data_IF_871050774454
#
_entry.id   IF_871050774454
#
_cell.length_a   1.000
_cell.length_b   1.000
_cell.length_c   1.000
_cell.angle_alpha   90.00
_cell.angle_beta   90.00
_cell.angle_gamma   90.00
#
_symmetry.space_group_name_H-M   'P 1'
#
loop_
_entity.id
_entity.type
_entity.pdbx_description
1 polymer ?
#
# COMPACT_ATOMS: atom_id res chain seq x y z
N UNK A 1 25.71 15.06 -0.47
CA UNK A 1 24.07 15.77 -0.07
C UNK A 1 23.69 14.47 -0.47
N UNK A 2 22.24 14.24 0.41
CA UNK A 2 21.61 13.14 0.33
C UNK A 2 20.71 13.40 -0.96
N UNK A 3 20.21 14.67 -1.10
CA UNK A 3 19.19 14.55 -2.56
C UNK A 3 19.69 14.32 -4.00
N UNK A 4 21.01 15.55 -3.79
CA UNK A 4 21.69 14.79 -5.12
C UNK A 4 22.43 13.46 -5.12
N UNK A 5 22.38 12.33 -4.04
CA UNK A 5 22.84 11.42 -4.60
C UNK A 5 21.57 10.02 -4.92
N UNK A 6 20.48 10.52 -4.50
CA UNK A 6 19.02 10.14 -4.59
C UNK A 6 19.18 10.32 -5.94
N UNK A 7 18.97 11.24 -6.98
CA UNK A 7 18.79 12.01 -7.93
C UNK A 7 20.02 11.40 -9.18
N UNK A 8 20.85 11.57 -8.72
CA UNK A 8 21.88 10.70 -9.41
C UNK A 8 21.54 9.27 -9.36
N UNK A 9 20.95 8.17 -8.33
CA UNK A 9 20.80 7.19 -8.47
C UNK A 9 19.47 7.09 -9.58
N UNK A 10 18.80 7.88 -9.15
CA UNK A 10 17.59 7.67 -9.89
C UNK A 10 17.60 8.07 -11.65
N UNK A 11 18.61 9.14 -12.18
CA UNK A 11 18.93 9.35 -13.54
C UNK A 11 19.66 8.04 -14.02
N UNK A 12 20.90 7.57 -13.12
CA UNK A 12 21.81 6.49 -13.32
C UNK A 12 21.14 4.99 -13.53
N UNK A 13 20.41 4.62 -12.98
CA UNK A 13 20.02 3.24 -12.84
C UNK A 13 19.38 2.83 -14.14
N UNK A 14 19.89 1.44 -14.50
CA UNK A 14 20.29 0.90 -15.48
C UNK A 14 19.19 -0.48 -15.14
N UNK A 15 18.86 -0.98 -16.62
CA UNK A 15 17.79 -2.52 -16.34
C UNK A 15 18.90 -3.31 -15.56
N UNK A 16 20.12 -3.55 -16.14
CA UNK A 16 21.53 -4.27 -15.93
C UNK A 16 22.28 -4.47 -14.30
N UNK A 17 21.85 -2.77 -13.83
CA UNK A 17 21.92 -3.01 -12.39
C UNK A 17 21.15 -3.96 -11.43
N UNK A 18 19.82 -4.34 -12.43
CA UNK A 18 19.02 -5.03 -11.25
C UNK A 18 19.14 -6.22 -10.72
N UNK A 19 18.96 -6.76 -9.54
CA UNK A 19 19.04 -8.42 -9.77
C UNK A 19 17.93 -8.62 -10.12
N UNK A 20 17.72 -10.00 -10.12
CA UNK A 20 16.44 -10.81 -10.80
C UNK A 20 15.52 -10.69 -9.94
N UNK A 21 15.79 -10.97 -8.29
CA UNK A 21 14.88 -10.82 -7.64
C UNK A 21 13.87 -9.45 -7.18
N UNK A 22 14.73 -8.53 -8.01
CA UNK A 22 14.55 -7.12 -7.86
C UNK A 22 13.11 -6.83 -8.68
N UNK A 23 13.56 -7.19 -9.73
CA UNK A 23 12.84 -7.65 -11.08
C UNK A 23 11.51 -8.45 -10.96
N UNK A 24 11.47 -9.30 -10.73
CA UNK A 24 10.53 -10.12 -9.97
C UNK A 24 9.45 -9.83 -8.96
N UNK A 25 10.31 -8.63 -7.77
CA UNK A 25 9.42 -8.19 -6.31
C UNK A 25 8.77 -7.07 -7.60
N UNK A 26 8.99 -6.13 -8.25
CA UNK A 26 8.97 -5.33 -9.24
C UNK A 26 7.45 -5.60 -9.78
N UNK A 27 7.63 -6.56 -10.59
CA UNK A 27 5.94 -7.86 -11.30
C UNK A 27 5.07 -7.81 -10.23
N UNK A 28 5.43 -8.40 -9.11
CA UNK A 28 4.55 -9.28 -8.36
C UNK A 28 3.42 -7.97 -7.26
N UNK A 29 4.55 -6.48 -7.19
CA UNK A 29 3.81 -5.50 -6.82
C UNK A 29 2.84 -4.62 -7.78
N UNK A 30 3.23 -4.57 -8.99
CA UNK A 30 2.45 -3.85 -9.94
C UNK A 30 1.37 -5.22 -10.05
N UNK A 31 0.83 -6.76 -10.08
CA UNK A 31 -0.20 -7.38 -9.82
C UNK A 31 -0.74 -7.52 -8.97
N UNK A 32 -0.52 -7.12 -7.43
CA UNK A 32 -1.30 -6.63 -6.44
C UNK A 32 -1.90 -5.47 -6.65
N UNK A 33 -1.10 -4.24 -6.81
CA UNK A 33 -1.56 -3.10 -7.10
C UNK A 33 -2.95 -3.33 -8.03
N UNK A 34 -3.07 -3.50 -9.20
CA UNK A 34 -3.91 -3.89 -10.50
C UNK A 34 -4.87 -4.59 -9.67
N UNK A 35 -4.48 -5.28 -8.79
CA UNK A 35 -5.76 -6.59 -8.55
C UNK A 35 -6.50 -5.54 -7.42
N UNK A 36 -5.54 -4.72 -6.54
CA UNK A 36 -6.29 -3.92 -5.37
C UNK A 36 -7.30 -3.05 -6.45
N UNK A 37 -6.74 -2.30 -7.66
CA UNK A 37 -7.49 -1.37 -8.46
C UNK A 37 -8.64 -1.64 -8.85
N UNK A 38 -8.95 -2.85 -9.12
CA UNK A 38 -9.91 -3.75 -9.48
C UNK A 38 -11.20 -4.21 -8.97
N UNK A 39 -11.04 -4.70 -7.74
CA UNK A 39 -11.11 -5.18 -6.56
C UNK A 39 -11.81 -3.71 -5.77
N UNK A 40 -12.01 -2.57 -6.29
CA UNK A 40 -12.29 -1.55 -5.46
C UNK A 40 -13.58 -1.51 -6.32
N UNK A 41 -13.69 -1.86 -7.44
CA UNK A 41 -15.47 -1.67 -7.67
C UNK A 41 -16.46 -2.15 -7.34
N UNK A 42 -16.02 -3.08 -7.08
CA UNK A 42 -17.23 -4.01 -6.37
C UNK A 42 -16.64 -3.60 -4.67
N UNK A 43 -15.83 -3.20 -3.94
CA UNK A 43 -15.67 -3.89 -2.83
C UNK A 43 -15.68 -2.04 -2.50
N UNK A 44 -15.46 -1.02 -2.99
CA UNK A 44 -16.03 0.45 -2.64
C UNK A 44 -16.55 1.18 -3.80
N UNK A 45 -17.64 0.80 -4.69
CA UNK A 45 -18.08 1.75 -5.16
C UNK A 45 -17.90 3.26 -5.02
N UNK A 46 -17.90 3.62 -4.05
CA UNK A 46 -18.49 5.38 -3.68
C UNK A 46 -16.75 5.93 -3.84
N UNK A 47 -15.74 5.31 -3.76
CA UNK A 47 -14.23 5.37 -4.26
C UNK A 47 -14.34 5.11 -5.62
N UNK A 48 -14.44 4.55 -6.02
CA UNK A 48 -15.03 4.17 -7.63
C UNK A 48 -15.57 5.44 -8.47
N UNK A 49 -16.27 5.32 -8.15
CA UNK A 49 -17.40 6.62 -8.23
C UNK A 49 -15.99 7.77 -8.23
N UNK A 50 -15.64 8.14 -6.79
CA UNK A 50 -15.55 9.54 -6.98
C UNK A 50 -13.70 9.35 -8.07
N UNK A 51 -13.19 7.69 -8.13
CA UNK A 51 -11.97 8.10 -8.90
C UNK A 51 -12.30 8.08 -10.16
N UNK A 52 -13.32 7.28 -10.48
CA UNK A 52 -13.59 7.63 -12.28
C UNK A 52 -14.56 9.73 -12.64
N UNK A 53 -14.96 9.69 -11.38
CA UNK A 53 -15.47 11.59 -11.78
C UNK A 53 -14.33 12.41 -11.77
N UNK A 54 -13.10 11.92 -10.74
CA UNK A 54 -12.25 13.03 -10.81
C UNK A 54 -11.55 12.73 -12.51
N UNK A 55 -11.40 11.58 -12.78
CA UNK A 55 -10.41 11.41 -13.94
C UNK A 55 -11.27 12.29 -15.20
N UNK A 56 -12.68 12.27 -15.25
CA UNK A 56 -13.42 12.52 -16.29
C UNK A 56 -13.75 13.97 -16.61
N UNK A 57 -13.08 15.08 -15.22
CA UNK A 57 -13.17 16.09 -15.12
C UNK A 57 -11.64 16.85 -16.03
N UNK A 58 -10.82 16.06 -16.57
CA UNK A 58 -9.51 15.79 -16.91
C UNK A 58 -9.03 15.32 -18.17
N UNK A 59 -10.52 15.11 -19.02
CA UNK A 59 -9.78 13.69 -19.93
C UNK A 59 -8.66 14.15 -21.11
N UNK A 60 -8.23 13.50 -21.38
CA UNK A 60 -7.06 13.49 -22.62
C UNK A 60 -7.27 12.48 -23.61
N UNK A 61 -6.53 12.89 -24.97
CA UNK A 61 -6.36 11.87 -25.96
C UNK A 61 -4.98 12.33 -26.79
N UNK A 62 -4.24 11.26 -26.86
CA UNK A 62 -3.91 10.50 -25.95
C UNK A 62 -3.72 10.74 -24.72
N UNK A 63 -4.06 10.14 -23.62
CA UNK A 63 -3.98 10.12 -22.41
C UNK A 63 -3.63 8.82 -22.01
N UNK A 64 -4.22 8.57 -20.39
CA UNK A 64 -3.78 7.38 -19.52
C UNK A 64 -5.04 6.59 -19.22
N UNK A 65 -5.14 5.52 -19.23
CA UNK A 65 -6.40 4.44 -18.57
C UNK A 65 -6.72 5.12 -16.89
N UNK A 66 -7.85 4.61 -16.79
CA UNK A 66 -8.01 4.32 -15.19
C UNK A 66 -8.63 2.83 -15.21
N UNK A 67 -8.20 2.23 -14.22
CA UNK A 67 -8.10 0.72 -14.29
C UNK A 67 -9.50 0.30 -13.58
N UNK A 68 -10.30 -0.44 -14.24
CA UNK A 68 -11.41 -0.85 -13.96
C UNK A 68 -12.72 0.04 -14.99
N UNK A 69 -12.00 1.49 -15.68
CA UNK A 69 -13.25 2.37 -16.36
C UNK A 69 -12.67 2.34 -17.90
N UNK A 70 -13.70 0.99 -18.33
CA UNK A 70 -12.96 1.12 -20.07
C UNK A 70 -14.13 2.21 -20.38
N UNK A 71 -12.76 2.83 -21.78
CA UNK A 71 -13.11 4.02 -22.27
C UNK A 71 -12.57 5.02 -21.68
N UNK A 72 -12.08 5.28 -20.87
CA UNK A 72 -11.97 6.66 -19.73
C UNK A 72 -10.16 6.64 -20.04
N UNK A 73 -9.78 7.80 -20.32
CA UNK A 73 -8.48 8.32 -20.57
C UNK A 73 -8.46 9.78 -20.04
N UNK A 74 -7.28 9.77 -18.99
CA UNK A 74 -6.77 11.45 -18.56
C UNK A 74 -5.61 11.99 -18.71
N UNK A 75 -5.79 12.64 -18.39
CA UNK A 75 -4.55 13.83 -18.07
C UNK A 75 -3.72 12.84 -17.26
N UNK A 76 -2.30 11.80 -16.98
CA UNK A 76 -1.76 10.98 -17.06
C UNK A 76 -1.29 11.16 -15.44
N UNK A 77 -1.39 12.83 -14.75
CA UNK A 77 -1.56 13.22 -13.46
C UNK A 77 -2.46 13.00 -12.65
N UNK A 78 -4.10 12.46 -13.13
CA UNK A 78 -5.17 12.65 -13.04
C UNK A 78 -5.84 11.16 -13.04
N UNK A 79 -5.30 10.58 -14.01
CA UNK A 79 -5.67 9.04 -14.50
C UNK A 79 -4.49 8.68 -13.27
N UNK A 80 -3.55 9.05 -12.59
CA UNK A 80 -2.51 8.35 -11.65
C UNK A 80 -3.39 9.11 -10.10
N UNK A 81 -4.43 9.76 -10.53
CA UNK A 81 -4.59 10.01 -9.00
C UNK A 81 -6.10 9.42 -8.97
N UNK A 82 -6.48 9.32 -9.62
CA UNK A 82 -7.80 8.04 -9.65
C UNK A 82 -7.30 6.32 -9.66
N UNK A 83 -6.22 6.29 -10.52
CA UNK A 83 -5.79 4.56 -9.77
C UNK A 83 -5.20 4.59 -8.62
N UNK A 84 -4.64 5.78 -7.94
CA UNK A 84 -3.96 5.52 -6.47
C UNK A 84 -5.36 5.84 -5.44
N UNK A 85 -5.91 6.23 -5.72
CA UNK A 85 -7.59 6.00 -4.91
C UNK A 85 -7.93 4.73 -4.78
N UNK A 86 -8.39 3.87 -6.40
CA UNK A 86 -8.76 2.60 -6.30
C UNK A 86 -7.98 1.57 -5.89
N UNK A 87 -5.98 2.02 -5.91
CA UNK A 87 -5.53 0.62 -5.24
C UNK A 87 -5.75 0.69 -3.42
N UNK A 88 -5.57 1.94 -3.01
CA UNK A 88 -6.34 1.94 -1.68
C UNK A 88 -7.42 1.86 -0.73
N UNK A 89 -8.29 1.57 -2.07
CA UNK A 89 -9.20 1.51 -1.63
C UNK A 89 -10.05 0.76 -0.37
N UNK A 90 -9.70 0.02 -0.62
CA UNK A 90 -9.73 -1.74 0.18
C UNK A 90 -9.15 -1.75 1.45
N UNK A 91 -7.46 -1.01 1.47
CA UNK A 91 -6.73 -0.65 2.53
C UNK A 91 -5.88 -2.49 2.05
N UNK A 92 -5.70 -2.62 1.47
CA UNK A 92 -5.20 -4.20 1.19
C UNK A 92 -4.43 -4.37 0.22
N UNK A 93 -3.51 -3.18 -0.44
CA UNK A 93 -2.39 -2.94 -0.93
C UNK A 93 -0.83 -3.03 -0.40
N UNK A 94 0.25 -3.46 -0.91
CA UNK A 94 1.63 -3.58 -0.05
C UNK A 94 1.75 -2.47 0.98
N UNK A 95 2.16 -2.84 1.53
CA UNK A 95 3.61 -1.80 2.89
C UNK A 95 4.80 -2.22 2.93
N UNK A 96 5.62 -1.46 3.19
CA UNK A 96 6.74 -1.14 3.39
C UNK A 96 6.98 -0.75 5.09
N UNK A 97 7.04 -2.19 5.92
CA UNK A 97 6.98 -2.04 7.27
C UNK A 97 7.57 -0.81 8.46
N UNK A 98 8.98 -0.82 7.48
CA UNK A 98 9.73 0.61 8.27
C UNK A 98 9.66 2.30 7.86
N UNK A 99 9.44 1.83 6.88
CA UNK A 99 8.71 3.31 6.59
C UNK A 99 7.36 3.62 6.17
N UNK A 100 6.35 2.64 6.84
CA UNK A 100 4.96 2.49 7.54
C UNK A 100 3.78 3.66 6.24
N UNK A 101 4.19 2.52 4.89
CA UNK A 101 3.89 3.72 3.80
C UNK A 101 3.97 2.17 2.67
N UNK A 102 2.11 2.73 1.85
CA UNK A 102 1.72 1.89 0.93
C UNK A 102 2.44 2.28 -0.07
N UNK A 103 3.78 2.09 -1.03
CA UNK A 103 4.26 2.07 -2.02
C UNK A 103 3.25 1.95 -3.38
N UNK A 104 2.47 1.32 -3.24
CA UNK A 104 2.66 0.45 -4.72
C UNK A 104 1.33 1.53 -4.89
N UNK A 105 0.61 2.04 -4.24
CA UNK A 105 -0.92 2.55 -4.17
C UNK A 105 -0.27 4.54 -4.72
N UNK A 106 1.06 4.57 -4.74
CA UNK A 106 1.78 6.18 -5.42
C UNK A 106 2.52 5.31 -6.48
N UNK A 107 3.00 4.66 -6.83
CA UNK A 107 4.35 4.39 -7.38
C UNK A 107 3.91 3.60 -9.07
N UNK A 108 2.88 2.69 -8.63
CA UNK A 108 2.18 1.95 -9.69
C UNK A 108 1.47 2.88 -10.59
N UNK A 109 0.86 3.91 -10.28
CA UNK A 109 -0.51 4.58 -10.99
C UNK A 109 0.63 5.43 -11.71
N UNK A 110 1.57 5.81 -10.81
CA UNK A 110 2.70 6.91 -11.62
C UNK A 110 3.28 6.04 -12.50
N UNK A 111 3.68 4.94 -12.63
CA UNK A 111 4.22 4.36 -13.62
C UNK A 111 3.53 4.29 -14.74
N UNK A 112 2.34 3.45 -14.39
CA UNK A 112 1.39 2.72 -15.32
C UNK A 112 1.26 4.23 -16.20
N UNK A 113 0.42 5.22 -15.41
CA UNK A 113 0.20 6.86 -16.27
C UNK A 113 0.91 7.19 -17.34
N UNK A 114 2.53 7.28 -16.57
CA UNK A 114 3.05 7.44 -17.89
C UNK A 114 3.74 6.84 -18.73
N UNK A 115 3.89 5.15 -18.29
CA UNK A 115 4.07 4.80 -19.50
C UNK A 115 3.05 4.37 -20.42
N UNK A 116 1.34 4.82 -20.50
CA UNK A 116 0.97 4.78 -21.49
C UNK A 116 0.90 6.09 -22.84
N UNK A 117 1.67 7.40 -21.90
CA UNK A 117 1.79 8.46 -22.68
C UNK A 117 3.41 8.52 -22.92
N UNK A 118 3.97 8.37 -22.27
CA UNK A 118 5.49 8.20 -23.09
C UNK A 118 5.86 6.87 -23.92
N UNK A 119 4.72 6.15 -23.61
CA UNK A 119 5.54 4.50 -24.47
C UNK A 119 6.23 3.46 -23.92
N UNK A 120 6.48 3.36 -22.63
CA UNK A 120 7.79 2.82 -22.33
C UNK A 120 7.53 1.40 -22.01
N UNK A 121 8.60 0.98 -22.74
CA UNK A 121 8.98 -0.81 -22.85
C UNK A 121 8.61 -1.36 -21.31
N UNK A 122 8.60 -2.29 -21.44
CA UNK A 122 8.41 -2.65 -19.60
C UNK A 122 9.25 -2.99 -19.14
N UNK A 123 11.27 -2.74 -19.69
CA UNK A 123 12.38 -2.71 -18.90
C UNK A 123 12.51 -1.20 -17.96
N UNK A 124 11.80 -0.27 -19.08
CA UNK A 124 11.76 1.01 -18.86
C UNK A 124 10.63 1.20 -17.32
N UNK A 125 9.35 0.52 -17.76
CA UNK A 125 8.54 0.86 -16.56
C UNK A 125 9.08 0.32 -15.06
N UNK A 126 9.82 -0.93 -15.34
CA UNK A 126 10.61 -1.29 -13.89
C UNK A 126 11.46 -0.48 -13.50
N UNK A 127 12.38 0.16 -14.16
CA UNK A 127 12.92 1.10 -13.56
C UNK A 127 12.92 2.46 -13.16
N UNK A 128 11.27 2.93 -13.59
CA UNK A 128 10.79 3.78 -13.00
C UNK A 128 9.94 3.48 -11.75
N UNK A 129 9.40 2.27 -11.80
CA UNK A 129 8.81 1.29 -10.56
C UNK A 129 9.60 1.26 -9.34
N UNK A 130 11.00 0.91 -8.91
CA UNK A 130 12.07 0.36 -8.49
C UNK A 130 12.61 1.63 -7.88
N UNK A 131 12.89 2.90 -8.49
CA UNK A 131 13.46 4.21 -8.58
C UNK A 131 12.37 4.83 -7.76
N UNK A 132 10.71 4.53 -7.68
CA UNK A 132 10.20 5.02 -6.91
C UNK A 132 10.06 3.89 -5.54
N UNK A 133 9.97 3.04 -5.80
CA UNK A 133 9.76 2.46 -4.51
C UNK A 133 11.27 2.45 -3.32
N UNK A 134 12.53 2.75 -4.02
CA UNK A 134 13.71 3.12 -3.27
C UNK A 134 13.73 4.14 -2.76
N UNK A 135 13.61 5.44 -3.23
CA UNK A 135 13.10 6.89 -2.27
C UNK A 135 12.31 6.68 -2.16
N UNK A 136 10.78 6.44 -2.05
CA UNK A 136 9.75 6.27 -1.18
C UNK A 136 10.60 5.71 -0.01
N UNK A 137 10.19 4.70 0.40
CA UNK A 137 11.07 3.88 1.09
C UNK A 137 11.91 4.85 1.84
N UNK A 138 13.54 4.62 1.65
CA UNK A 138 14.13 5.49 2.22
C UNK A 138 13.81 7.28 2.67
N UNK A 139 13.25 8.00 2.13
CA UNK A 139 12.71 9.01 2.74
C UNK A 139 11.88 8.61 3.99
N UNK A 140 10.82 7.92 3.53
CA UNK A 140 9.94 7.24 4.68
C UNK A 140 10.77 6.90 6.26
N UNK A 141 11.82 5.88 6.18
CA UNK A 141 12.52 5.67 6.92
C UNK A 141 13.39 7.09 7.49
N UNK A 142 13.33 7.76 6.89
CA UNK A 142 14.29 8.73 7.13
C UNK A 142 13.79 9.82 8.59
N UNK A 143 12.55 9.66 8.37
CA UNK A 143 11.64 10.76 9.11
C UNK A 143 11.37 9.84 10.28
N UNK A 144 10.75 8.32 10.40
CA UNK A 144 10.08 7.29 10.98
C UNK A 144 11.08 7.50 12.45
N UNK A 145 10.49 7.26 13.49
CA UNK A 145 8.85 6.99 13.73
C UNK A 145 8.03 8.26 14.45
N UNK A 146 8.11 9.50 14.70
CA UNK A 146 7.97 10.91 14.93
C UNK A 146 6.81 11.43 14.18
N UNK A 147 7.32 11.27 12.52
CA UNK A 147 6.74 11.63 11.73
C UNK A 147 4.99 10.95 11.75
N UNK A 148 5.06 9.61 12.20
CA UNK A 148 3.73 8.98 11.83
C UNK A 148 2.41 9.66 12.85
N UNK A 149 3.02 10.72 13.89
CA UNK A 149 2.38 11.15 15.20
C UNK A 149 1.20 12.24 14.16
N UNK A 150 1.74 12.83 13.19
CA UNK A 150 0.79 13.72 12.50
C UNK A 150 0.46 13.75 10.92
N UNK A 151 1.27 13.27 10.43
CA UNK A 151 1.40 12.95 9.11
C UNK A 151 1.64 11.56 8.57
N UNK A 152 0.34 11.49 7.32
CA UNK A 152 0.26 10.22 7.03
C UNK A 152 1.71 9.61 6.01
N UNK A 153 2.56 8.82 6.06
CA UNK A 153 3.91 8.40 5.35
C UNK A 153 3.23 8.01 4.14
N UNK A 154 2.34 7.58 3.60
CA UNK A 154 1.92 7.46 2.01
C UNK A 154 1.87 8.47 1.28
N UNK A 155 1.34 9.54 2.15
CA UNK A 155 0.98 10.84 1.20
C UNK A 155 1.92 12.04 1.04
N UNK A 156 3.13 11.98 2.34
CA UNK A 156 3.93 12.62 2.04
C UNK A 156 5.16 11.93 1.87
N UNK A 157 5.58 10.71 2.03
CA UNK A 157 6.87 10.39 1.49
C UNK A 157 6.76 10.01 0.12
N UNK A 158 5.41 9.54 0.11
CA UNK A 158 5.27 8.60 -1.31
C UNK A 158 5.31 9.71 -2.34
N UNK A 159 4.72 11.13 -2.47
CA UNK A 159 5.40 12.25 -3.23
C UNK A 159 6.44 12.31 -3.93
N UNK A 160 7.65 11.59 -3.23
CA UNK A 160 8.70 11.60 -3.16
C UNK A 160 9.29 10.32 -4.04
N UNK A 161 8.55 9.13 -3.99
CA UNK A 161 8.89 7.91 -4.76
C UNK A 161 7.74 8.59 -6.21
N UNK A 162 6.40 8.95 -6.01
CA UNK A 162 6.39 9.33 -7.04
C UNK A 162 6.90 10.35 -8.03
N UNK A 163 7.52 11.30 -7.73
CA UNK A 163 8.69 12.15 -8.17
C UNK A 163 9.67 11.41 -8.97
N UNK A 164 10.42 10.45 -7.93
CA UNK A 164 11.13 9.54 -8.78
C UNK A 164 11.03 8.75 -9.76
N UNK A 165 9.89 8.29 -9.75
CA UNK A 165 9.61 7.10 -10.74
C UNK A 165 8.63 8.32 -12.33
N UNK A 166 8.40 9.18 -11.73
CA UNK A 166 7.89 10.21 -12.60
C UNK A 166 9.23 10.69 -13.67
N UNK A 167 10.73 10.91 -12.47
CA UNK A 167 11.68 11.51 -13.95
C UNK A 167 12.43 10.80 -13.91
N UNK A 168 12.29 9.00 -13.51
CA UNK A 168 12.84 8.10 -14.63
C UNK A 168 12.09 8.10 -15.64
N UNK A 169 10.96 7.93 -15.73
CA UNK A 169 10.08 7.50 -16.81
C UNK A 169 9.85 9.08 -18.05
N UNK A 170 10.05 10.04 -17.38
CA UNK A 170 10.60 11.09 -18.57
C UNK A 170 11.86 11.19 -18.73
N UNK A 171 12.73 10.29 -18.20
CA UNK A 171 14.11 10.03 -18.60
C UNK A 171 15.44 11.66 -18.72
N UNK A 172 14.82 12.55 -17.51
CA UNK A 172 15.39 13.14 -16.82
C UNK A 172 16.81 13.09 -16.25
N UNK A 173 17.63 13.94 -16.72
CA UNK A 173 18.83 14.22 -16.15
C UNK A 173 19.32 13.88 -14.52
N UNK A 174 20.13 13.58 -14.20
CA UNK A 174 20.31 13.80 -12.72
C UNK A 174 20.12 15.47 -12.14
N UNK A 175 20.39 16.63 -13.07
CA UNK A 175 19.89 17.69 -12.31
C UNK A 175 18.02 17.77 -12.20
N UNK A 176 17.47 17.45 -13.43
CA UNK A 176 16.35 17.36 -13.82
C UNK A 176 15.58 16.59 -12.65
N UNK A 177 15.94 15.26 -12.30
CA UNK A 177 15.64 14.13 -11.20
C UNK A 177 16.17 15.05 -9.72
N UNK A 178 16.93 16.25 -9.65
CA UNK A 178 17.08 16.75 -8.35
C UNK A 178 16.15 17.26 -8.01
N UNK A 179 15.52 18.63 -9.48
CA UNK A 179 14.83 19.87 -9.50
C UNK A 179 13.54 18.69 -8.97
N UNK A 180 13.14 17.85 -9.64
CA UNK A 180 12.08 16.54 -8.97
C UNK A 180 12.14 16.22 -7.90
N UNK A 181 12.64 16.01 -7.45
CA UNK A 181 12.61 16.10 -5.71
C UNK A 181 12.85 17.18 -5.00
N UNK A 182 13.47 18.70 -5.95
CA UNK A 182 13.13 19.44 -5.12
C UNK A 182 11.54 20.33 -4.65
N UNK A 183 11.14 19.97 -6.01
CA UNK A 183 9.82 20.59 -5.92
C UNK A 183 8.45 19.68 -5.63
N UNK A 184 8.69 18.63 -5.46
CA UNK A 184 7.93 17.49 -4.42
C UNK A 184 7.74 17.51 -3.43
N UNK A 185 9.50 18.19 -2.39
CA UNK A 185 8.95 17.99 -1.29
C UNK A 185 8.26 19.51 -0.78
N UNK A 186 8.09 20.42 -1.64
CA UNK A 186 7.34 21.46 -1.40
C UNK A 186 5.38 21.36 -1.34
N UNK A 187 5.05 19.87 -2.04
CA UNK A 187 4.06 19.41 -2.10
C UNK A 187 3.76 18.57 -1.53
N UNK A 188 4.46 17.66 -0.73
CA UNK A 188 4.63 16.84 0.25
C UNK A 188 3.48 16.97 1.36
N UNK A 189 2.49 16.34 1.74
CA UNK A 189 1.53 16.45 2.51
C UNK A 189 0.15 15.68 2.58
N UNK A 190 -0.27 15.54 4.04
CA UNK A 190 -1.05 14.54 3.98
C UNK A 190 -1.48 14.70 5.72
N UNK A 191 -2.56 14.66 6.46
CA UNK A 191 -2.54 14.72 7.92
C UNK A 191 -3.22 13.17 8.48
N UNK A 192 -2.80 12.61 9.24
CA UNK A 192 -3.60 11.52 10.29
C UNK A 192 -4.62 11.40 10.70
N UNK A 193 -5.19 12.61 10.65
CA UNK A 193 -7.11 12.86 11.04
C UNK A 193 -7.88 11.88 10.94
N UNK A 194 -7.66 11.21 9.46
CA UNK A 194 -9.18 10.21 9.31
C UNK A 194 -8.69 8.68 9.99
N UNK A 195 -7.97 9.05 10.63
CA UNK A 195 -8.11 7.62 12.09
C UNK A 195 -9.30 8.15 13.07
N UNK A 196 -9.58 8.91 13.02
CA UNK A 196 -10.52 9.44 14.42
C UNK A 196 -11.65 9.49 13.47
N UNK A 197 -12.06 10.37 11.81
CA UNK A 197 -12.62 10.61 11.01
C UNK A 197 -13.46 9.46 10.59
N UNK A 198 -12.55 8.59 9.95
CA UNK A 198 -12.65 7.28 9.46
C UNK A 198 -13.21 7.27 8.38
N UNK A 199 -13.17 8.68 7.28
CA UNK A 199 -13.11 9.32 6.12
C UNK A 199 -12.72 8.87 4.80
N UNK A 200 -12.40 9.36 3.49
CA UNK A 200 -11.97 8.46 1.95
C UNK A 200 -10.34 9.57 2.49
N UNK A 201 -10.53 10.43 3.21
CA UNK A 201 -8.74 11.05 2.84
C UNK A 201 -7.17 9.87 2.92
N UNK A 202 -7.38 9.24 3.74
CA UNK A 202 -6.57 7.97 3.80
C UNK A 202 -6.67 7.57 2.07
N UNK A 203 -7.55 6.91 1.76
CA UNK A 203 -7.25 6.51 0.10
C UNK A 203 -7.09 7.63 -0.39
N UNK A 204 -7.34 8.83 -0.46
CA UNK A 204 -7.29 10.09 -1.43
C UNK A 204 -5.91 10.08 -1.67
N UNK A 205 -5.25 10.33 -0.25
CA UNK A 205 -3.43 10.49 -0.18
C UNK A 205 -2.82 10.14 -1.06
N UNK A 206 -2.84 8.45 -1.63
CA UNK A 206 -1.44 8.20 -2.59
C UNK A 206 -1.84 8.86 -4.10
N UNK A 207 -3.17 8.76 -4.17
CA UNK A 207 -3.37 9.46 -5.54
C UNK A 207 -3.05 10.52 -5.88
N UNK A 208 -3.09 11.72 -4.62
CA UNK A 208 -2.89 12.93 -4.57
C UNK A 208 -1.20 12.70 -4.96
N UNK A 209 -0.41 12.32 -3.81
CA UNK A 209 0.97 11.95 -3.93
C UNK A 209 1.39 11.29 -4.84
N UNK A 210 1.09 10.76 -6.49
CA UNK A 210 1.23 10.22 -7.86
C UNK A 210 0.91 11.62 -8.29
N UNK A 211 -0.21 12.28 -8.50
CA UNK A 211 -0.35 13.65 -9.13
C UNK A 211 0.63 14.43 -8.76
N UNK A 212 1.17 14.77 -7.60
CA UNK A 212 2.13 15.66 -7.05
C UNK A 212 3.08 15.47 -7.59
N UNK A 213 3.85 14.11 -7.44
CA UNK A 213 5.04 13.33 -8.36
C UNK A 213 5.17 13.76 -9.75
N UNK A 214 4.29 13.24 -10.03
CA UNK A 214 3.93 14.05 -11.88
C UNK A 214 4.17 15.12 -12.48
N UNK A 215 3.59 16.29 -11.29
CA UNK A 215 3.90 17.48 -11.73
C UNK A 215 5.06 18.15 -11.00
N UNK A 216 5.60 17.92 -10.40
CA UNK A 216 6.99 18.04 -10.39
C UNK A 216 8.08 17.71 -10.88
N UNK A 217 7.83 16.80 -11.93
CA UNK A 217 8.72 15.92 -13.04
C UNK A 217 8.84 16.83 -14.34
N UNK A 218 7.44 17.03 -14.72
CA UNK A 218 6.85 17.67 -15.55
C UNK A 218 7.55 19.17 -15.71
N UNK A 219 7.39 20.29 -14.14
CA UNK A 219 7.63 21.56 -14.05
C UNK A 219 9.39 21.17 -13.98
N UNK A 220 9.85 20.01 -13.59
CA UNK A 220 11.40 19.90 -13.70
C UNK A 220 11.71 20.28 -15.27
N UNK A 221 11.17 19.12 -16.06
CA UNK A 221 10.88 19.11 -17.41
C UNK A 221 10.69 20.41 -18.26
N UNK A 222 10.23 21.00 -17.61
CA UNK A 222 10.09 22.28 -18.50
C UNK A 222 10.94 23.70 -17.44
N UNK A 223 11.86 22.96 -17.07
CA UNK A 223 13.06 24.42 -16.64
C UNK A 223 12.72 24.71 -15.16
N UNK A 224 11.75 24.38 -14.85
CA UNK A 224 11.03 24.56 -12.92
C UNK A 224 12.28 24.77 -12.02
N UNK A 225 12.75 26.07 -11.22
CA UNK A 225 13.92 25.77 -10.27
C UNK A 225 13.52 24.83 -9.34
N UNK A 226 14.25 24.67 -8.35
CA UNK A 226 13.70 24.32 -6.67
C UNK A 226 15.09 23.96 -6.12
N UNK A 227 15.04 24.17 -4.38
CA UNK A 227 15.87 24.00 -3.59
C UNK A 227 16.81 22.55 -3.51
N UNK A 228 18.05 22.91 -3.88
CA UNK A 228 19.07 21.59 -4.06
C UNK A 228 19.28 20.47 -3.48
N UNK A 229 18.38 20.84 -2.32
CA UNK A 229 18.98 19.95 -0.80
C UNK A 229 17.45 20.20 -0.23
N UNK A 230 17.03 19.53 -0.66
CA UNK A 230 15.25 19.85 -0.16
C UNK A 230 14.85 18.90 1.18
N UNK A 231 15.93 17.68 0.97
CA UNK A 231 15.23 16.69 2.01
C UNK A 231 16.75 17.01 3.67
N UNK A 232 17.64 17.45 3.59
CA UNK A 232 18.98 17.42 4.50
C UNK A 232 18.67 18.65 4.62
N UNK A 233 18.67 19.74 4.15
CA UNK A 233 18.21 21.43 4.44
C UNK A 233 18.11 21.69 6.10
N UNK A 234 18.43 22.57 6.89
CA UNK A 234 17.85 22.82 8.28
C UNK A 234 16.58 23.68 7.93
N UNK A 235 15.98 24.18 6.68
CA UNK A 235 14.11 24.23 6.91
C UNK A 235 13.97 23.27 5.70
N UNK A 236 14.22 21.89 5.80
CA UNK A 236 13.93 21.19 4.54
C UNK A 236 13.19 19.83 4.70
N UNK A 237 13.17 19.15 4.32
CA UNK A 237 11.76 18.40 4.52
C UNK A 237 12.39 17.13 5.81
N UNK A 238 13.39 16.78 6.08
CA UNK A 238 13.35 16.12 7.47
C UNK A 238 13.46 17.12 8.82
N UNK A 239 13.86 17.87 8.49
CA UNK A 239 13.83 19.00 9.76
C UNK A 239 12.07 19.53 10.14
N UNK A 240 11.52 19.53 8.72
CA UNK A 240 9.85 20.02 9.13
C UNK A 240 9.12 18.91 9.58
N UNK A 241 9.38 17.21 8.74
CA UNK A 241 8.48 16.11 9.06
C UNK A 241 8.58 15.58 9.93
N UNK A 242 10.03 15.59 10.96
CA UNK A 242 10.70 14.66 12.03
C UNK A 242 11.14 15.42 12.96
N UNK A 243 11.04 14.82 14.14
CA UNK A 243 11.59 14.94 15.41
C UNK A 243 12.56 14.76 15.73
N UNK A 244 13.03 13.34 15.44
CA UNK A 244 13.60 12.35 15.02
C UNK A 244 14.71 12.03 13.94
N UNK A 245 15.00 12.82 13.09
CA UNK A 245 15.23 12.15 11.84
C UNK A 245 16.74 11.53 11.69
N UNK A 246 16.51 10.62 10.46
CA UNK A 246 17.72 9.76 10.28
C UNK A 246 18.29 10.03 9.03
N UNK A 247 18.92 11.09 8.93
CA UNK A 247 19.58 11.24 7.08
C UNK A 247 20.15 10.55 6.96
N UNK A 248 20.78 9.24 7.16
CA UNK A 248 21.69 8.26 7.32
C UNK A 248 20.95 6.87 6.15
N UNK A 249 19.78 7.33 6.51
CA UNK A 249 18.60 5.96 6.03
C UNK A 249 18.65 6.89 4.97
N UNK A 250 18.80 7.91 4.13
CA UNK A 250 18.57 8.21 2.69
C UNK A 250 19.42 7.58 1.60
N UNK A 251 20.70 7.24 2.47
CA UNK A 251 21.87 6.79 1.77
C UNK A 251 22.06 5.60 1.60
N UNK A 252 21.93 5.22 3.23
CA UNK A 252 22.98 3.79 3.17
C UNK A 252 22.06 2.48 2.38
N UNK A 253 23.16 2.09 1.79
CA UNK A 253 22.95 0.59 0.86
C UNK A 253 22.32 0.82 -0.34
N UNK A 254 22.44 2.49 -0.81
CA UNK A 254 21.47 2.96 -1.67
C UNK A 254 22.42 1.87 -3.40
N UNK A 255 21.65 1.73 -4.02
CA UNK A 255 21.80 0.72 -5.38
C UNK A 255 22.82 -0.76 -5.19
N UNK A 256 22.95 -1.01 -3.76
CA UNK A 256 23.33 -2.35 -3.48
C UNK A 256 22.72 -2.88 -2.36
N UNK A 257 21.54 -2.38 -1.43
CA UNK A 257 20.59 -3.01 -0.79
C UNK A 257 19.17 -2.49 -1.26
N UNK A 258 18.36 -3.40 -1.62
CA UNK A 258 17.24 -2.81 -2.24
C UNK A 258 15.53 -2.99 -1.29
N UNK A 259 15.48 -1.79 -1.29
CA UNK A 259 14.01 -1.57 -0.37
C UNK A 259 12.67 -1.96 -0.96
N UNK A 260 13.06 -2.01 -2.39
CA UNK A 260 11.48 -2.83 -3.17
C UNK A 260 11.18 -4.32 -2.74
N UNK A 261 12.05 -4.72 -1.61
CA UNK A 261 12.36 -6.40 -1.36
C UNK A 261 11.83 -6.15 -0.18
N UNK A 262 11.74 -5.00 0.71
CA UNK A 262 11.36 -5.28 1.94
C UNK A 262 9.64 -4.79 2.12
N UNK A 263 8.98 -4.66 1.07
CA UNK A 263 7.53 -4.24 0.68
C UNK A 263 7.25 -5.63 0.78
N UNK A 264 6.14 -6.07 1.87
CA UNK A 264 4.65 -7.10 2.07
C UNK A 264 4.04 -6.58 1.62
N UNK A 265 2.68 -7.99 1.25
CA UNK A 265 1.87 -8.34 0.74
C UNK A 265 0.90 -8.25 1.72
N UNK A 266 -0.61 -7.27 1.56
CA UNK A 266 -1.22 -7.36 2.68
C UNK A 266 -2.34 -8.88 2.22
N UNK A 267 -2.62 -10.09 3.37
CA UNK A 267 -3.33 -10.96 3.17
C UNK A 267 -4.28 -11.20 3.80
N UNK A 268 -5.12 -10.34 4.23
CA UNK A 268 -6.35 -9.15 5.05
C UNK A 268 -6.54 -8.02 4.57
N UNK A 269 -7.43 -7.67 4.31
CA UNK A 269 -8.31 -6.49 3.66
C UNK A 269 -8.45 -5.34 4.95
N UNK A 270 -7.61 -5.31 5.56
CA UNK A 270 -7.44 -4.37 6.95
C UNK A 270 -6.29 -3.63 7.18
N UNK A 271 -5.85 -2.90 8.58
CA UNK A 271 -4.69 -2.62 9.09
C UNK A 271 -3.20 -3.84 9.41
N UNK A 272 -2.24 -3.75 8.65
CA UNK A 272 -1.14 -4.30 9.12
C UNK A 272 -1.26 -4.90 10.53
N UNK A 273 -1.83 -4.51 11.33
CA UNK A 273 -1.22 -4.25 13.14
C UNK A 273 -2.72 -5.68 13.42
N UNK A 274 -3.49 -5.97 12.19
CA UNK A 274 -4.51 -6.82 12.77
C UNK A 274 -4.29 -8.10 12.07
N UNK A 275 -3.16 -8.26 11.39
CA UNK A 275 -3.11 -9.70 10.26
C UNK A 275 -2.54 -10.63 11.19
N UNK A 276 -1.19 -10.58 12.53
CA UNK A 276 -0.77 -11.69 12.93
C UNK A 276 -2.28 -12.00 14.20
N UNK A 277 -2.68 -11.46 14.48
CA UNK A 277 -3.90 -12.14 15.59
C UNK A 277 -4.93 -12.02 14.65
N UNK A 278 -5.49 -12.12 13.74
CA UNK A 278 -6.44 -12.52 12.45
C UNK A 278 -5.76 -14.04 12.60
N UNK A 279 -4.34 -13.92 11.72
CA UNK A 279 -3.89 -15.55 11.35
C UNK A 279 -3.62 -16.55 12.64
N UNK A 280 -3.99 -15.52 13.72
CA UNK A 280 -3.79 -16.41 14.76
C UNK A 280 -4.86 -17.31 15.45
N UNK A 281 -6.02 -16.03 15.23
CA UNK A 281 -7.47 -16.76 15.32
C UNK A 281 -8.13 -17.50 14.70
N UNK A 282 -7.59 -17.69 13.06
CA UNK A 282 -8.12 -18.34 12.12
C UNK A 282 -7.45 -19.82 12.37
N UNK A 283 -5.90 -19.64 12.94
CA UNK A 283 -5.38 -21.11 13.19
C UNK A 283 -6.15 -21.71 14.10
N UNK A 284 -6.54 -21.10 15.43
CA UNK A 284 -7.35 -21.87 16.50
C UNK A 284 -8.70 -22.23 15.66
N UNK A 285 -9.45 -21.77 15.29
CA UNK A 285 -10.73 -22.13 15.10
C UNK A 285 -11.11 -23.30 13.75
N UNK A 286 -9.32 -23.45 13.37
CA UNK A 286 -9.49 -24.26 11.96
C UNK A 286 -9.07 -25.29 12.51
N UNK A 287 -8.13 -25.45 13.41
CA UNK A 287 -7.45 -26.63 14.55
C UNK A 287 -8.30 -27.23 15.05
N UNK A 288 -9.20 -26.21 16.19
CA UNK A 288 -10.55 -26.96 17.35
C UNK A 288 -11.91 -26.55 16.78
N UNK A 289 -12.08 -27.84 17.36
CA UNK A 289 -14.01 -27.35 17.56
C UNK A 289 -15.01 -26.52 18.35
N UNK A 290 -14.43 -25.16 17.90
CA UNK A 290 -14.53 -23.81 18.41
C UNK A 290 -16.44 -23.68 17.95
N UNK A 291 -16.85 -23.28 19.01
CA UNK A 291 -18.39 -23.19 18.65
C UNK A 291 -18.44 -21.13 18.85
N UNK A 292 -18.20 -20.25 17.99
CA UNK A 292 -18.32 -19.16 18.41
C UNK A 292 -19.18 -18.54 19.47
N UNK A 293 -20.80 -19.38 19.87
CA UNK A 293 -21.48 -18.58 20.95
C UNK A 293 -20.68 -19.24 21.87
N UNK A 294 -20.04 -20.32 22.12
CA UNK A 294 -19.38 -20.95 23.74
C UNK A 294 -18.16 -20.09 23.95
N UNK A 295 -17.84 -19.03 23.00
CA UNK A 295 -16.70 -18.18 23.34
C UNK A 295 -16.93 -17.52 24.71
N UNK A 296 -16.03 -17.32 25.54
CA UNK A 296 -16.54 -16.77 27.11
C UNK A 296 -15.84 -15.39 27.04
N UNK A 297 -14.20 -15.36 25.98
CA UNK A 297 -13.53 -14.57 25.76
C UNK A 297 -12.46 -14.47 25.38
N UNK A 298 -12.18 -13.86 24.45
CA UNK A 298 -10.68 -13.83 23.36
C UNK A 298 -9.88 -12.59 23.90
N UNK A 299 -8.69 -13.31 24.45
CA UNK A 299 -7.56 -12.07 24.59
C UNK A 299 -6.51 -11.79 23.58
N UNK A 300 -6.19 -10.98 23.34
CA UNK A 300 -4.80 -10.54 22.21
C UNK A 300 -3.98 -9.39 23.09
N UNK A 301 -2.93 -10.63 23.34
CA UNK A 301 -1.72 -9.76 23.95
C UNK A 301 -0.40 -9.47 22.77
N UNK A 302 -0.56 -8.26 22.45
CA UNK A 302 0.34 -7.38 21.47
C UNK A 302 1.03 -6.50 21.76
N UNK A 303 2.07 -5.83 20.85
CA UNK A 303 2.51 -4.54 21.08
C UNK A 303 1.88 -3.27 21.47
N UNK A 304 2.33 -2.27 22.23
CA UNK A 304 1.71 -1.26 22.77
C UNK A 304 0.99 -0.81 21.73
N UNK A 305 1.21 0.06 20.82
CA UNK A 305 0.84 0.97 19.63
C UNK A 305 -0.37 0.12 19.53
N UNK A 306 -0.90 -0.93 19.33
CA UNK A 306 -2.07 -2.12 19.05
C UNK A 306 -3.39 -1.45 20.16
N UNK A 307 -2.89 -1.69 21.15
CA UNK A 307 -3.95 -1.72 23.00
C UNK A 307 -3.98 -0.07 22.90
N UNK A 308 -3.47 1.10 22.14
CA UNK A 308 -3.78 2.65 22.62
C UNK A 308 -4.50 3.01 21.23
N UNK A 309 -4.19 2.25 19.87
CA UNK A 309 -4.61 3.01 19.13
C UNK A 309 -5.90 2.54 17.86
N UNK A 310 -5.85 0.80 18.35
CA UNK A 310 -6.69 -0.38 17.64
C UNK A 310 -7.44 -0.75 17.74
N UNK A 311 -7.83 -0.67 19.08
CA UNK A 311 -8.78 -1.32 19.94
C UNK A 311 -9.78 -1.33 20.66
N UNK A 312 -10.61 -0.15 19.49
CA UNK A 312 -11.51 0.46 19.82
C UNK A 312 -12.96 -0.59 19.16
N UNK A 313 -13.79 -1.06 19.77
CA UNK A 313 -14.88 -1.44 19.19
C UNK A 313 -16.30 -1.00 18.84
N UNK A 314 -16.57 0.70 18.50
CA UNK A 314 -17.44 1.23 18.26
C UNK A 314 -16.72 1.13 16.79
N UNK A 315 -17.44 0.00 15.84
CA UNK A 315 -17.32 0.17 14.46
C UNK A 315 -18.89 0.82 13.62
N UNK A 316 -19.08 1.71 13.11
CA UNK A 316 -20.21 1.79 12.27
C UNK A 316 -19.93 2.08 10.81
N UNK A 317 -19.19 1.38 10.31
CA UNK A 317 -18.25 1.79 8.68
C UNK A 317 -17.28 0.32 8.39
N UNK A 318 -17.20 0.09 7.43
CA UNK A 318 -16.01 -0.88 6.73
C UNK A 318 -14.54 -0.12 7.15
N UNK A 319 -14.61 1.15 6.93
CA UNK A 319 -13.31 1.79 7.29
C UNK A 319 -13.07 1.88 8.91
N UNK A 320 -14.18 2.24 9.88
CA UNK A 320 -13.93 1.73 11.23
C UNK A 320 -13.59 0.37 11.50
N UNK A 321 -14.12 -0.79 10.70
CA UNK A 321 -14.29 -2.24 10.81
C UNK A 321 -12.86 -2.51 11.09
N UNK A 322 -12.15 -2.14 9.52
CA UNK A 322 -10.77 -2.35 9.07
C UNK A 322 -9.59 -2.03 10.26
N UNK A 323 -10.10 -0.81 10.40
CA UNK A 323 -8.87 -0.55 11.80
C UNK A 323 -9.23 -0.98 13.16
N UNK A 324 -9.96 -1.68 13.19
CA UNK A 324 -10.60 -2.38 14.59
C UNK A 324 -9.90 -3.95 14.73
N UNK A 325 -9.34 -4.39 15.44
CA UNK A 325 -8.15 -5.48 15.85
C UNK A 325 -9.23 -5.69 16.24
N UNK A 326 -10.00 -5.85 17.62
CA UNK A 326 -10.86 -6.70 17.96
C UNK A 326 -12.05 -6.79 17.44
N UNK A 327 -12.75 -6.14 16.57
CA UNK A 327 -13.40 -6.69 15.34
C UNK A 327 -13.02 -7.35 14.45
N UNK A 328 -11.38 -7.84 13.62
CA UNK A 328 -11.27 -8.33 12.48
C UNK A 328 -10.83 -10.01 13.41
N UNK A 329 -10.56 -10.12 14.63
CA UNK A 329 -10.76 -11.08 15.49
C UNK A 329 -11.72 -11.89 15.81
N UNK A 330 -12.80 -10.94 15.99
CA UNK A 330 -14.20 -11.36 16.57
C UNK A 330 -14.58 -11.97 15.35
N UNK A 331 -15.03 -11.12 13.64
CA UNK A 331 -15.30 -11.70 12.44
C UNK A 331 -14.46 -12.68 12.00
N UNK A 332 -13.49 -13.29 12.69
CA UNK A 332 -12.43 -14.47 12.04
C UNK A 332 -12.60 -15.13 12.51
N UNK A 333 -13.02 -15.11 14.27
CA UNK A 333 -13.53 -16.27 15.18
C UNK A 333 -14.99 -17.13 14.81
N UNK A 334 -16.03 -16.13 14.50
CA UNK A 334 -17.18 -16.53 13.99
C UNK A 334 -17.36 -16.86 12.50
N UNK A 335 -16.67 -16.65 11.51
CA UNK A 335 -17.21 -16.65 10.11
C UNK A 335 -15.60 -17.62 9.54
N UNK A 336 -14.79 -18.02 10.54
CA UNK A 336 -13.15 -18.92 10.18
C UNK A 336 -12.99 -18.48 8.64
N UNK A 337 -13.00 -17.14 8.42
CA UNK A 337 -12.49 -16.87 7.21
C UNK A 337 -12.29 -15.07 7.84
N UNK A 338 -11.26 -14.44 7.12
CA UNK A 338 -11.35 -12.84 6.79
C UNK A 338 -10.71 -12.53 5.36
N UNK A 339 -12.14 -11.96 4.76
CA UNK A 339 -11.75 -11.02 3.33
C UNK A 339 -12.57 -10.09 3.39
N UNK A 340 -13.04 -9.58 2.35
CA UNK A 340 -13.65 -8.45 1.71
C UNK A 340 -15.35 -8.52 2.55
N UNK A 341 -15.92 -9.65 2.17
CA UNK A 341 -16.68 -9.99 2.43
C UNK A 341 -17.09 -10.05 4.74
N UNK A 342 -16.49 -9.94 5.09
CA UNK A 342 -16.39 -9.59 5.92
C UNK A 342 -16.49 -8.31 6.81
N UNK A 343 -16.57 -7.17 6.20
CA UNK A 343 -16.59 -5.82 6.30
C UNK A 343 -17.49 -5.20 5.46
N UNK A 344 -18.53 -5.74 5.03
CA UNK A 344 -20.12 -5.70 5.19
C UNK A 344 -20.82 -4.47 5.86
N UNK A 345 -21.63 -3.91 5.52
CA UNK A 345 -22.83 -3.24 6.71
C UNK A 345 -23.67 -4.93 7.23
N UNK A 346 -23.90 -5.67 6.57
CA UNK A 346 -24.65 -6.43 7.37
C UNK A 346 -23.79 -7.16 8.46
N UNK A 347 -22.29 -7.49 8.01
CA UNK A 347 -21.72 -8.56 8.76
C UNK A 347 -21.45 -7.94 10.08
N UNK A 348 -21.01 -6.59 10.04
CA UNK A 348 -21.17 -5.44 10.95
C UNK A 348 -21.69 -5.48 11.74
N UNK A 349 -23.03 -5.84 11.74
CA UNK A 349 -24.49 -5.12 12.24
C UNK A 349 -24.62 -6.86 13.07
N UNK A 350 -24.00 -8.15 12.09
CA UNK A 350 -24.56 -9.42 12.69
C UNK A 350 -24.54 -9.83 14.65
N UNK A 351 -25.72 -9.95 14.85
CA UNK A 351 -25.59 -10.15 16.49
C UNK A 351 -24.45 -11.16 17.32
N UNK A 352 -24.69 -12.14 16.71
CA UNK A 352 -23.12 -13.24 17.03
C UNK A 352 -21.66 -12.78 16.79
N UNK A 353 -21.25 -12.14 15.80
CA UNK A 353 -19.82 -10.69 15.56
C UNK A 353 -19.82 -9.76 17.00
N UNK A 354 -20.89 -8.98 17.23
CA UNK A 354 -21.00 -8.47 17.86
C UNK A 354 -20.84 -8.92 19.54
N UNK A 355 -21.56 -9.97 19.93
CA UNK A 355 -21.35 -10.58 20.81
C UNK A 355 -19.67 -10.75 21.32
N UNK A 356 -19.45 -11.81 20.20
CA UNK A 356 -17.79 -12.35 20.51
C UNK A 356 -17.02 -10.53 20.44
N UNK A 357 -17.11 -9.80 19.57
CA UNK A 357 -16.51 -8.17 20.19
C UNK A 357 -16.65 -7.66 21.09
N UNK A 358 -17.91 -7.83 21.58
CA UNK A 358 -17.37 -6.98 23.29
C UNK A 358 -16.78 -8.07 24.48
N UNK A 359 -16.60 -9.48 23.92
CA UNK A 359 -15.78 -10.25 24.43
C UNK A 359 -14.30 -10.31 24.40
N UNK A 360 -13.65 -9.69 23.25
CA UNK A 360 -12.30 -9.83 22.75
C UNK A 360 -11.62 -8.48 23.24
N UNK A 361 -10.43 -9.01 23.62
CA UNK A 361 -9.64 -8.00 25.28
C UNK A 361 -8.74 -7.60 24.37
N UNK A 362 -7.68 -6.14 24.28
CA UNK A 362 -6.26 -5.84 23.70
C UNK A 362 -5.65 -6.11 24.64
N UNK A 363 -4.43 -6.73 24.88
CA UNK A 363 -3.88 -6.65 26.23
C UNK A 363 -2.37 -5.92 25.92
N UNK A 364 -1.15 -4.80 26.09
CA UNK A 364 -0.01 -4.88 25.79
C UNK A 364 1.20 -5.84 26.38
N UNK A 365 1.30 -6.20 25.98
CA UNK A 365 2.81 -7.58 26.24
C UNK A 365 4.32 -6.80 26.12
N UNK A 366 4.47 -6.81 27.36
CA UNK A 366 5.90 -6.02 27.58
C UNK A 366 6.91 -6.88 26.56
N UNK A 367 6.69 -8.11 26.52
CA UNK A 367 7.90 -9.11 25.49
C UNK A 367 7.90 -8.59 24.42
N UNK A 368 6.55 -8.94 23.87
CA UNK A 368 5.51 -8.56 22.55
C UNK A 368 6.48 -6.99 22.18
N UNK A 369 5.59 -6.11 23.00
CA UNK A 369 6.65 -4.52 23.08
C UNK A 369 7.67 -4.68 22.35
N UNK A 370 8.41 -4.76 22.83
CA UNK A 370 9.90 -5.19 22.73
C UNK A 370 10.70 -6.04 21.14
N UNK A 371 9.59 -6.57 20.67
CA UNK A 371 9.66 -7.17 19.13
C UNK A 371 9.08 -6.34 17.78
N UNK A 372 8.34 -5.17 18.45
CA UNK A 372 8.18 -4.21 17.53
C UNK A 372 9.40 -2.99 17.56
N UNK A 373 9.52 -2.19 16.22
CA UNK A 373 8.74 -2.43 14.64
C UNK A 373 9.55 -3.60 14.32
N UNK A 374 10.04 -4.29 14.54
CA UNK A 374 10.74 -5.19 13.43
C UNK A 374 9.83 -6.55 13.30
N UNK A 375 9.06 -6.70 14.39
CA UNK A 375 7.83 -7.93 14.15
C UNK A 375 6.93 -6.72 14.34
N UNK A 376 5.69 -7.81 14.01
CA UNK A 376 4.03 -7.30 14.54
C UNK A 376 3.54 -8.50 15.46
N UNK A 377 3.60 -8.79 16.63
CA UNK A 377 3.63 -10.13 16.98
C UNK A 377 2.06 -9.57 17.99
N UNK A 378 1.58 -10.76 17.61
CA UNK A 378 0.57 -11.20 18.51
C UNK A 378 0.15 -12.45 19.09
N UNK A 379 0.16 -12.65 20.32
CA UNK A 379 -0.35 -13.74 21.27
C UNK A 379 -2.17 -14.01 21.38
N UNK A 380 -2.96 -14.80 20.79
CA UNK A 380 -4.35 -14.57 20.63
C UNK A 380 -4.84 -16.03 22.14
N UNK A 381 -5.71 -16.27 22.57
CA UNK A 381 -6.44 -16.69 23.55
C UNK A 381 -7.75 -16.65 23.82
N UNK A 382 -8.25 -18.00 22.86
CA UNK A 382 -10.03 -18.17 23.06
C UNK A 382 -10.34 -19.21 24.41
N UNK A 383 -10.99 -18.27 25.23
CA UNK A 383 -11.48 -19.49 26.23
C UNK A 383 -13.45 -19.45 25.78
N UNK A 384 -13.09 -20.82 26.29
CA UNK A 384 -14.39 -21.56 26.04
C UNK A 384 -15.76 -21.34 27.44
N UNK A 385 -16.70 -21.10 27.35
CA UNK A 385 -17.57 -21.10 28.53
C UNK A 385 -17.18 -22.67 29.49
N UNK A 386 -16.80 -23.76 28.85
CA UNK A 386 -16.79 -24.98 29.85
C UNK A 386 -15.10 -24.70 30.72
N UNK A 387 -14.62 -23.75 30.28
CA UNK A 387 -13.07 -23.84 30.97
C UNK A 387 -12.03 -24.17 30.12
N UNK A 388 -12.27 -24.69 28.78
CA UNK A 388 -11.26 -24.57 27.89
C UNK A 388 -10.51 -23.49 27.26
N UNK A 389 -9.14 -23.91 27.07
CA UNK A 389 -9.17 -22.09 26.51
C UNK A 389 -7.72 -22.55 24.96
N UNK A 390 -7.66 -22.14 24.45
CA UNK A 390 -6.81 -22.42 23.16
C UNK A 390 -6.11 -21.32 23.20
N UNK A 391 -4.67 -21.52 22.85
CA UNK A 391 -3.75 -20.36 22.52
C UNK A 391 -2.83 -20.22 21.22
N UNK A 392 -2.60 -19.75 20.59
CA UNK A 392 -1.44 -19.49 19.14
C UNK A 392 -0.82 -17.95 19.54
N UNK A 393 0.92 -18.08 19.13
CA UNK A 393 1.22 -16.99 18.55
C UNK A 393 1.94 -16.93 16.96
N UNK A 394 1.69 -15.58 16.51
CA UNK A 394 2.11 -15.15 15.62
C UNK A 394 2.86 -13.71 15.39
N UNK A 395 4.51 -14.45 15.22
CA UNK A 395 5.32 -13.36 15.29
C UNK A 395 5.64 -12.56 14.31
N UNK A 396 5.55 -12.92 13.04
CA UNK A 396 5.25 -12.17 11.60
C UNK A 396 4.41 -12.99 11.04
N UNK A 397 3.28 -11.79 10.28
CA UNK A 397 1.98 -12.13 9.77
C UNK A 397 2.17 -12.43 8.13
N UNK A 398 1.61 -13.26 7.60
CA UNK A 398 1.73 -13.68 6.09
C UNK A 398 1.81 -12.83 5.37
N UNK A 399 2.51 -12.78 3.97
CA UNK A 399 2.84 -11.48 3.62
C UNK A 399 3.70 -10.68 4.45
N UNK A 400 4.46 -10.68 5.35
CA UNK A 400 5.62 -10.04 5.34
C UNK A 400 6.35 -10.58 4.71
N UNK A 401 8.02 -9.27 4.70
CA UNK A 401 9.16 -10.34 3.61
C UNK A 401 9.72 -10.98 4.39
N UNK A 402 9.68 -11.00 5.61
CA UNK A 402 9.84 -12.35 6.70
C UNK A 402 9.14 -14.05 6.47
N UNK A 403 7.52 -13.70 6.30
CA UNK A 403 6.74 -14.51 5.86
C UNK A 403 6.06 -14.70 4.66
N UNK A 404 7.10 -14.19 3.52
CA UNK A 404 6.32 -14.45 2.04
C UNK A 404 5.20 -14.94 1.76
N UNK A 405 4.06 -14.50 0.92
CA UNK A 405 3.61 -15.54 0.04
C UNK A 405 4.21 -15.76 -0.83
N UNK A 406 3.39 -16.87 -1.35
CA UNK A 406 3.86 -17.68 -2.39
C UNK A 406 3.62 -17.26 -4.22
N UNK A 407 3.72 -17.53 -4.97
CA UNK A 407 3.44 -16.88 -6.10
C UNK A 407 1.77 -17.56 -5.92
N UNK A 408 1.84 -18.89 -6.02
CA UNK A 408 0.39 -18.95 -5.67
C UNK A 408 -0.95 -18.47 -5.03
N UNK A 409 -0.21 -17.89 -3.90
CA UNK A 409 -1.08 -17.48 -3.03
C UNK A 409 -1.34 -16.08 -2.97
N UNK A 410 -0.19 -15.08 -4.01
CA UNK A 410 -0.13 -14.13 -4.42
C UNK A 410 -1.20 -14.44 -5.96
N UNK A 411 -1.38 -15.34 -7.00
CA UNK A 411 -1.76 -15.31 -8.08
C UNK A 411 -3.48 -15.30 -7.24
N UNK A 412 -3.46 -16.00 -6.24
CA UNK A 412 -5.21 -16.25 -5.68
C UNK A 412 -5.49 -15.47 -5.12
N UNK A 413 -4.75 -14.65 -4.52
CA UNK A 413 -5.15 -13.07 -4.24
C UNK A 413 -6.00 -12.02 -5.34
N UNK A 414 -4.88 -12.42 -6.73
CA UNK A 414 -5.20 -11.49 -7.77
C UNK A 414 -6.46 -11.83 -8.32
N UNK A 415 -6.69 -13.19 -8.47
CA UNK A 415 -7.77 -13.56 -8.78
C UNK A 415 -9.20 -13.32 -7.97
N UNK A 416 -8.87 -13.62 -6.89
CA UNK A 416 -10.13 -13.07 -6.06
C UNK A 416 -10.36 -11.64 -5.83
N UNK A 417 -9.16 -10.86 -6.40
CA UNK A 417 -9.55 -9.37 -6.65
C UNK A 417 -10.70 -9.20 -7.81
N UNK A 418 -9.89 -9.75 -8.88
CA UNK A 418 -10.46 -9.45 -10.21
C UNK A 418 -11.97 -10.14 -10.51
N UNK A 419 -12.11 -10.65 -10.01
CA UNK A 419 -13.34 -12.01 -10.25
C UNK A 419 -14.80 -11.22 -10.17
N UNK A 420 -14.88 -10.35 -9.45
CA UNK A 420 -16.42 -9.39 -9.70
C UNK A 420 -16.45 -8.44 -10.67
N UNK A 421 -15.18 -8.46 -11.61
CA UNK A 421 -15.10 -7.11 -12.61
C UNK A 421 -14.37 -7.95 -13.47
N UNK A 422 -14.09 -9.00 -14.13
CA UNK A 422 -13.36 -9.06 -15.21
C UNK A 422 -13.89 -10.66 -14.89
N UNK A 423 -13.88 -11.32 -16.27
CA UNK A 423 -13.66 -12.76 -16.88
C UNK A 423 -12.41 -13.53 -16.47
N UNK A 424 -12.73 -14.86 -16.36
CA UNK A 424 -11.30 -15.13 -15.76
C UNK A 424 -10.61 -15.48 -16.97
N UNK A 425 -10.88 -15.60 -18.12
CA UNK A 425 -9.85 -15.74 -19.29
C UNK A 425 -8.68 -14.46 -19.48
N UNK A 426 -9.49 -13.27 -18.81
CA UNK A 426 -9.02 -11.86 -19.16
C UNK A 426 -8.12 -11.50 -17.72
N UNK A 427 -8.81 -12.67 -16.68
CA UNK A 427 -7.63 -12.05 -15.29
C UNK A 427 -6.44 -12.87 -15.59
N UNK A 428 -6.61 -14.11 -16.12
CA UNK A 428 -5.05 -14.85 -16.80
C UNK A 428 -4.22 -14.31 -17.34
N UNK A 429 -4.97 -13.78 -18.55
CA UNK A 429 -4.01 -12.95 -19.14
C UNK A 429 -3.72 -11.91 -18.98
N UNK A 430 -4.16 -11.34 -17.89
CA UNK A 430 -4.08 -9.89 -17.22
C UNK A 430 -2.70 -10.03 -16.50
N UNK A 431 -2.69 -11.27 -15.84
CA UNK A 431 -1.81 -11.91 -14.79
C UNK A 431 -0.26 -12.06 -15.31
N UNK A 432 -0.54 -13.05 -16.62
CA UNK A 432 0.50 -12.99 -17.46
C UNK A 432 1.19 -11.86 -18.29
N UNK A 433 0.73 -11.20 -18.63
CA UNK A 433 1.02 -9.82 -19.16
C UNK A 433 1.91 -9.21 -17.86
N UNK A 434 1.15 -8.99 -17.04
CA UNK A 434 2.01 -8.30 -15.34
C UNK A 434 3.11 -9.09 -15.07
N UNK A 435 3.20 -10.40 -15.41
CA UNK A 435 3.98 -11.23 -14.71
C UNK A 435 5.83 -11.00 -15.99
N UNK A 436 5.33 -10.85 -17.13
CA UNK A 436 6.30 -10.74 -18.07
C UNK A 436 6.41 -9.45 -18.77
N UNK A 437 6.01 -8.25 -17.83
CA UNK A 437 6.66 -7.16 -18.20
C UNK A 437 8.08 -6.88 -18.37
N UNK A 438 8.95 -7.34 -17.92
CA UNK A 438 10.51 -7.29 -18.73
C UNK A 438 10.39 -7.02 -19.95
N UNK A 439 9.36 -8.34 -20.72
CA UNK A 439 9.33 -8.44 -22.15
C UNK A 439 8.97 -8.07 -23.01
N UNK A 440 7.76 -6.67 -22.27
CA UNK A 440 6.96 -6.08 -23.02
C UNK A 440 7.45 -4.84 -23.88
N UNK A 441 7.37 -5.09 -24.92
CA UNK A 441 7.86 -3.91 -25.99
C UNK A 441 7.28 -2.90 -25.74
N UNK A 442 5.77 -2.40 -25.07
CA UNK A 442 5.76 -1.72 -24.70
C UNK A 442 4.02 -2.13 -23.90
N UNK A 443 3.98 -0.94 -22.61
CA UNK A 443 3.33 -1.18 -21.37
C UNK A 443 1.80 -0.71 -21.86
N UNK A 444 1.85 -0.10 -22.71
CA UNK A 444 0.39 0.51 -23.66
C UNK A 444 -0.41 -0.63 -23.97
N UNK A 445 -0.11 -2.07 -24.15
CA UNK A 445 -0.74 -3.47 -24.76
C UNK A 445 -1.41 -3.57 -22.87
N UNK A 446 -0.62 -3.50 -22.20
CA UNK A 446 -1.22 -4.08 -20.51
C UNK A 446 -2.80 -3.52 -20.51
N UNK A 447 -2.66 -1.85 -20.80
CA UNK A 447 -3.77 -1.12 -20.31
C UNK A 447 -5.11 -1.54 -21.16
N UNK A 448 -4.79 -1.79 -22.06
CA UNK A 448 -5.88 -2.61 -22.83
C UNK A 448 -6.85 -3.72 -22.29
N UNK A 449 -5.67 -4.84 -21.23
CA UNK A 449 -6.53 -5.71 -20.00
C UNK A 449 -6.98 -4.98 -18.90
N UNK A 450 -6.86 -4.05 -18.22
CA UNK A 450 -7.30 -3.46 -17.60
C UNK A 450 -8.86 -3.05 -17.07
N UNK A 451 -9.33 -3.12 -18.03
CA UNK A 451 -10.66 -2.63 -18.23
C UNK A 451 -11.59 -3.91 -18.45
N UNK A 452 -12.95 -4.09 -18.20
CA UNK A 452 -13.94 -4.90 -18.80
C UNK A 452 -13.99 -5.09 -20.13
N UNK A 453 -14.14 -5.93 -20.60
CA UNK A 453 -14.32 -6.15 -22.38
C UNK A 453 -15.29 -5.87 -22.82
N UNK A 454 -15.57 -4.27 -23.32
CA UNK A 454 -16.60 -3.86 -24.15
C UNK A 454 -18.01 -4.82 -24.51
#
# INVERSE_FOLDING_TARGET
>A
MATKALADFVAGLGYEDLPQPVVTQACRLVLDAVGCAVAAWAEDPEKARLARDIAGLYPASPGAGVIGAAGLAAQPAFAALANGILINAADNDDTHKRALLHVGSVVVPTVLALAETERLSGREAILALVAGYEVAARVGMAVMPTHYRFWHSTATNGTFGAAASAAKALRLDADGARRTLGLAGTQAAGLNTFFESGDMTKSIHPGKAALNGILSAQLAGLGATSPPGILEHPKGYLAAFSLEPKPEALVSGLGTEWEILQNGFKFFPSILASHSPIQATLALVNRHPIDPRRIARITNETYRTVATHFSGKEVGSAMAARVSVPYCIAVAAVDRALGQAQFAPARIGDPLVRQVLARTEIIADEGLDKLYPANFPARVTIALDSGEAFTETVLLPKGDPGAPLSDQELADKFRGNCAAMLASGQVERLREAILRLPEAASVADLARLLAPAA
#
